data_IF_533495733067
#
_entry.id   IF_533495733067
#
_cell.length_a   1.000
_cell.length_b   1.000
_cell.length_c   1.000
_cell.angle_alpha   90.00
_cell.angle_beta   90.00
_cell.angle_gamma   90.00
#
_symmetry.space_group_name_H-M   'P 1'
#
loop_
_entity.id
_entity.type
_entity.pdbx_description
1 polymer ?
#
# COMPACT_ATOMS: atom_id res chain seq x y z
N UNK A 1 -16.35 3.62 -7.13
CA UNK A 1 -16.58 1.86 -7.92
C UNK A 1 -17.32 2.69 -9.15
N UNK A 2 -18.29 3.39 -9.14
CA UNK A 2 -19.03 3.23 -10.66
C UNK A 2 -18.21 4.60 -11.36
N UNK A 3 -17.10 5.46 -10.73
CA UNK A 3 -16.83 6.22 -11.87
C UNK A 3 -16.15 5.91 -12.97
N UNK A 4 -15.94 6.72 -14.15
CA UNK A 4 -15.41 6.43 -15.43
C UNK A 4 -14.15 6.51 -15.19
N UNK A 5 -12.98 5.63 -14.92
CA UNK A 5 -11.45 6.29 -15.55
C UNK A 5 -11.27 5.31 -17.28
N UNK A 6 -10.73 6.28 -18.13
CA UNK A 6 -10.95 6.06 -19.42
C UNK A 6 -11.72 5.60 -20.13
N UNK A 7 -13.65 5.09 -19.73
CA UNK A 7 -14.30 5.18 -19.83
C UNK A 7 -14.82 4.09 -19.66
N UNK A 8 -14.05 2.95 -18.48
CA UNK A 8 -14.33 2.06 -17.34
C UNK A 8 -14.69 2.53 -16.41
N UNK A 9 -15.90 1.40 -15.23
CA UNK A 9 -15.95 1.76 -14.19
C UNK A 9 -14.38 1.29 -13.33
N UNK A 10 -14.06 2.17 -11.95
CA UNK A 10 -13.35 2.25 -11.43
C UNK A 10 -12.52 0.48 -11.42
N UNK A 11 -14.25 -0.24 -10.75
CA UNK A 11 -14.30 -1.86 -10.50
C UNK A 11 -13.89 -2.28 -11.39
N UNK A 12 -14.18 -1.89 -12.56
CA UNK A 12 -13.67 -3.17 -13.63
C UNK A 12 -12.35 -3.17 -14.00
N UNK A 13 -11.61 -2.02 -13.69
CA UNK A 13 -10.01 -2.30 -13.75
C UNK A 13 -9.35 -2.96 -12.63
N UNK A 14 -9.76 -2.77 -11.70
CA UNK A 14 -9.21 -3.48 -10.06
C UNK A 14 -9.95 -5.13 -10.08
N UNK A 15 -11.11 -5.14 -11.21
CA UNK A 15 -10.88 -6.61 -11.64
C UNK A 15 -10.35 -7.06 -12.50
N UNK A 16 -9.96 -6.76 -13.66
CA UNK A 16 -8.78 -7.39 -14.64
C UNK A 16 -7.81 -7.26 -13.68
N UNK A 17 -7.05 -6.88 -12.85
CA UNK A 17 -5.73 -7.05 -12.22
C UNK A 17 -6.22 -8.52 -11.30
N UNK A 18 -6.91 -8.42 -10.64
CA UNK A 18 -7.33 -9.24 -9.85
C UNK A 18 -7.40 -10.43 -10.42
N UNK A 19 -7.88 -10.63 -11.93
CA UNK A 19 -8.01 -11.75 -12.70
C UNK A 19 -6.44 -12.20 -13.01
N UNK A 20 -5.68 -11.32 -13.38
CA UNK A 20 -4.00 -11.74 -13.63
C UNK A 20 -3.14 -12.30 -12.80
N UNK A 21 -3.66 -12.54 -11.69
CA UNK A 21 -3.33 -13.86 -10.58
C UNK A 21 -3.86 -15.06 -10.41
N UNK A 22 -4.82 -15.19 -11.40
CA UNK A 22 -5.31 -16.36 -11.04
C UNK A 22 -6.06 -16.98 -10.07
N UNK A 23 -7.08 -16.07 -9.55
CA UNK A 23 -8.14 -16.64 -8.57
C UNK A 23 -8.87 -17.31 -8.41
N UNK A 24 -8.85 -18.54 -7.69
CA UNK A 24 -9.94 -19.39 -7.68
C UNK A 24 -11.46 -19.04 -7.26
N UNK A 25 -11.57 -17.72 -6.85
CA UNK A 25 -12.80 -16.85 -6.58
C UNK A 25 -12.88 -15.75 -6.48
N UNK A 26 -13.40 -14.76 -7.22
CA UNK A 26 -13.38 -13.27 -6.89
C UNK A 26 -15.05 -12.60 -5.94
N UNK A 27 -14.50 -12.53 -4.74
CA UNK A 27 -16.01 -12.00 -4.08
C UNK A 27 -16.12 -10.77 -4.22
N UNK A 28 -16.67 -9.60 -4.30
CA UNK A 28 -17.45 -8.54 -3.91
C UNK A 28 -18.46 -8.23 -3.34
N UNK A 29 -17.60 -7.70 -2.37
CA UNK A 29 -18.55 -6.91 -1.46
C UNK A 29 -19.24 -5.57 -1.92
N UNK A 30 -20.59 -5.85 -1.52
CA UNK A 30 -21.43 -4.69 -1.89
C UNK A 30 -22.29 -3.52 -0.65
N UNK A 31 -22.53 -2.38 -0.49
CA UNK A 31 -23.17 -1.79 0.54
C UNK A 31 -23.86 -0.97 -0.56
N UNK A 32 -24.38 0.30 -0.09
CA UNK A 32 -25.43 1.15 -0.44
C UNK A 32 -25.27 1.19 -2.28
N UNK A 33 -26.51 1.20 -2.52
CA UNK A 33 -26.28 1.68 -4.18
C UNK A 33 -25.88 0.45 -5.59
N UNK A 34 -24.77 -0.42 -4.54
CA UNK A 34 -24.63 -1.78 -5.49
C UNK A 34 -25.21 -2.61 -6.18
N UNK A 35 -26.44 -2.17 -6.14
CA UNK A 35 -27.05 -3.33 -7.45
C UNK A 35 -27.18 -2.52 -8.34
N UNK A 36 -26.86 -1.16 -8.49
CA UNK A 36 -26.17 -0.29 -10.12
C UNK A 36 -24.98 -1.17 -10.24
N UNK A 37 -24.12 -1.33 -9.49
CA UNK A 37 -22.62 -1.86 -9.56
C UNK A 37 -23.02 -3.42 -10.73
N UNK A 38 -23.64 -4.57 -9.95
CA UNK A 38 -23.85 -5.31 -9.94
C UNK A 38 -24.49 -6.18 -11.47
N UNK A 39 -25.67 -5.04 -11.91
CA UNK A 39 -26.08 -4.97 -12.95
C UNK A 39 -25.44 -4.63 -13.93
N UNK A 40 -24.31 -3.74 -13.57
CA UNK A 40 -23.36 -2.94 -14.88
C UNK A 40 -22.24 -4.06 -14.94
N UNK A 41 -22.30 -4.83 -14.27
CA UNK A 41 -21.57 -6.36 -14.19
C UNK A 41 -22.12 -7.91 -14.10
N UNK A 42 -23.59 -7.71 -14.87
CA UNK A 42 -24.19 -9.38 -14.99
C UNK A 42 -23.81 -9.90 -15.66
N UNK A 43 -23.01 -9.30 -16.96
CA UNK A 43 -21.86 -10.36 -18.09
C UNK A 43 -20.79 -11.14 -16.84
N UNK A 44 -20.91 -11.17 -16.09
CA UNK A 44 -19.16 -11.76 -15.13
C UNK A 44 -20.20 -12.68 -14.08
N UNK A 45 -20.41 -13.89 -14.86
CA UNK A 45 -20.95 -14.83 -13.65
C UNK A 45 -19.92 -15.25 -12.77
N UNK A 46 -18.97 -15.59 -13.02
CA UNK A 46 -17.62 -15.83 -12.35
C UNK A 46 -17.37 -14.81 -10.57
N UNK A 47 -18.45 -13.74 -11.09
CA UNK A 47 -17.76 -12.61 -9.67
C UNK A 47 -18.87 -13.31 -8.67
N UNK A 48 -18.91 -13.49 -7.36
CA UNK A 48 -19.67 -14.23 -5.92
C UNK A 48 -20.01 -12.64 -5.61
N UNK A 49 -21.21 -12.49 -5.26
CA UNK A 49 -21.44 -11.12 -4.98
C UNK A 49 -22.22 -11.32 -3.47
N UNK A 50 -21.93 -10.48 -2.42
CA UNK A 50 -21.76 -10.06 -0.92
C UNK A 50 -22.65 -8.67 -0.46
N UNK A 51 -23.94 -8.95 -0.07
CA UNK A 51 -24.30 -7.72 0.30
C UNK A 51 -23.81 -7.04 1.73
N UNK A 52 -23.20 -6.28 2.01
CA UNK A 52 -22.85 -5.45 3.25
C UNK A 52 -24.19 -4.58 3.65
N UNK A 53 -25.15 -4.83 4.34
CA UNK A 53 -26.23 -4.14 4.30
C UNK A 53 -26.29 -3.23 5.39
N UNK A 54 -25.12 -3.63 6.52
CA UNK A 54 -25.19 -2.87 7.51
C UNK A 54 -23.41 -2.53 7.68
N UNK A 55 -23.27 -0.91 7.03
CA UNK A 55 -21.59 -0.63 7.20
C UNK A 55 -20.77 -0.71 8.23
N UNK A 56 -20.83 -1.65 8.87
CA UNK A 56 -19.60 -1.68 9.97
C UNK A 56 -18.69 -1.60 9.94
N UNK A 57 -18.13 -1.10 9.18
CA UNK A 57 -16.64 -1.21 8.56
C UNK A 57 -15.87 -2.34 7.56
N UNK A 58 -14.64 -2.07 7.75
CA UNK A 58 -14.01 -2.77 6.40
C UNK A 58 -13.62 -4.46 7.18
N UNK A 59 -13.60 -4.85 8.53
CA UNK A 59 -13.15 -5.83 9.01
C UNK A 59 -14.83 -6.42 8.99
N UNK A 60 -15.98 -5.90 9.08
CA UNK A 60 -17.29 -6.81 8.84
C UNK A 60 -17.92 -7.22 6.99
N UNK A 61 -17.18 -6.35 6.16
CA UNK A 61 -17.28 -6.46 4.77
C UNK A 61 -16.73 -7.72 4.70
N UNK A 62 -14.95 -7.89 5.26
CA UNK A 62 -14.19 -9.13 4.76
C UNK A 62 -14.86 -10.43 5.58
N UNK A 63 -15.35 -10.13 6.83
CA UNK A 63 -15.92 -11.40 7.48
C UNK A 63 -17.37 -11.44 6.64
N UNK A 64 -17.60 -11.23 6.00
CA UNK A 64 -19.30 -11.40 5.34
C UNK A 64 -18.95 -12.26 4.30
N UNK A 65 -17.03 -11.70 3.25
CA UNK A 65 -16.70 -12.24 1.97
C UNK A 65 -16.36 -13.86 2.46
N UNK A 66 -15.51 -13.66 3.49
CA UNK A 66 -14.82 -14.90 4.09
C UNK A 66 -15.89 -16.58 4.18
N UNK A 67 -17.28 -15.53 4.24
CA UNK A 67 -18.36 -17.14 4.18
C UNK A 67 -18.34 -17.46 2.95
N UNK A 68 -17.88 -17.18 1.63
CA UNK A 68 -17.79 -18.45 0.45
C UNK A 68 -16.32 -17.89 0.34
N UNK A 69 -15.12 -18.32 0.94
CA UNK A 69 -13.77 -18.70 0.74
C UNK A 69 -13.65 -20.14 1.77
N UNK A 70 -12.84 -20.87 1.25
CA UNK A 70 -12.55 -22.12 1.73
C UNK A 70 -11.40 -21.65 3.09
N UNK A 71 -11.01 -22.39 4.00
CA UNK A 71 -10.07 -22.08 4.92
C UNK A 71 -8.96 -22.51 4.42
N UNK A 72 -8.24 -23.21 3.27
CA UNK A 72 -7.22 -23.57 3.04
C UNK A 72 -6.54 -22.50 2.00
N UNK A 73 -7.56 -21.31 1.44
CA UNK A 73 -7.23 -20.30 0.88
C UNK A 73 -6.83 -19.56 1.20
N UNK A 74 -5.47 -18.49 0.21
CA UNK A 74 -5.04 -17.59 0.60
C UNK A 74 -5.52 -16.44 0.56
N UNK A 75 -6.18 -15.35 0.86
CA UNK A 75 -6.69 -14.29 0.26
C UNK A 75 -6.53 -12.77 0.51
N UNK A 76 -6.87 -12.21 -0.38
CA UNK A 76 -5.65 -10.76 -1.17
C UNK A 76 -7.50 -10.23 -1.34
N UNK A 77 -7.07 -8.73 0.22
CA UNK A 77 -8.23 -8.18 0.11
C UNK A 77 -7.75 -6.45 -0.91
N UNK A 78 -8.49 -6.02 -1.68
CA UNK A 78 -8.63 -5.32 -2.64
C UNK A 78 -9.46 -4.59 -2.82
N UNK A 79 -9.27 -2.86 -2.62
CA UNK A 79 -10.91 -1.83 -2.71
C UNK A 79 -11.23 -1.30 -4.03
N UNK A 80 -12.55 -1.23 -4.51
CA UNK A 80 -12.81 -1.48 -5.69
C UNK A 80 -12.78 0.01 -6.16
N UNK A 81 -12.25 1.06 -5.65
CA UNK A 81 -12.03 2.07 -6.33
C UNK A 81 -10.29 2.37 -6.38
N UNK A 82 -9.37 2.17 -6.23
CA UNK A 82 -8.17 1.95 -6.24
C UNK A 82 -7.33 1.16 -7.50
N UNK A 83 -7.83 1.97 -9.19
CA UNK A 83 -7.90 1.38 -10.49
C UNK A 83 -6.39 0.95 -11.22
N UNK A 84 -5.57 1.88 -10.64
CA UNK A 84 -3.80 1.89 -11.16
C UNK A 84 -3.24 1.07 -10.08
N UNK A 85 -3.71 -0.08 -9.74
CA UNK A 85 -2.67 -1.45 -9.29
C UNK A 85 -2.58 -2.23 -10.08
N UNK A 86 -1.31 -2.19 -10.02
CA UNK A 86 -0.66 -3.40 -11.11
C UNK A 86 -0.33 -5.12 -10.38
N UNK A 87 -0.80 -6.00 -11.42
CA UNK A 87 -0.52 -7.05 -10.90
C UNK A 87 0.76 -7.73 -10.57
N UNK A 88 1.96 -6.98 -10.92
CA UNK A 88 3.52 -6.90 -10.45
C UNK A 88 3.51 -6.59 -8.95
N UNK A 89 2.90 -5.80 -8.91
CA UNK A 89 2.43 -5.06 -7.57
C UNK A 89 2.46 -6.13 -6.29
N UNK A 90 0.96 -6.70 -6.82
CA UNK A 90 0.44 -7.31 -5.56
C UNK A 90 0.62 -9.08 -5.79
N UNK A 91 1.21 -9.52 -6.46
CA UNK A 91 2.29 -10.88 -6.98
C UNK A 91 2.97 -10.93 -5.92
N UNK A 92 4.29 -10.39 -5.38
CA UNK A 92 5.23 -10.94 -4.42
C UNK A 92 4.04 -11.11 -2.85
N UNK A 93 2.23 -10.16 -2.73
CA UNK A 93 1.80 -9.96 -1.46
C UNK A 93 1.32 -11.68 -1.54
N UNK A 94 0.49 -11.95 -2.65
CA UNK A 94 -0.12 -13.58 -2.58
C UNK A 94 0.91 -15.05 -2.84
N UNK A 95 2.12 -14.52 -3.30
CA UNK A 95 3.20 -15.31 -2.73
C UNK A 95 3.83 -15.54 -1.58
N UNK A 96 3.84 -14.88 -1.00
CA UNK A 96 4.54 -14.22 0.45
C UNK A 96 3.95 -15.35 1.55
N UNK A 97 5.05 -16.16 1.71
CA UNK A 97 4.76 -17.23 3.11
C UNK A 97 4.34 -16.91 4.33
N UNK A 98 4.18 -15.46 4.68
CA UNK A 98 3.93 -14.97 6.12
C UNK A 98 1.63 -15.35 6.34
N UNK A 99 1.54 -15.53 7.22
CA UNK A 99 -0.22 -15.46 7.77
C UNK A 99 -0.79 -14.63 7.11
N UNK A 100 0.09 -13.54 7.45
CA UNK A 100 -0.50 -11.84 7.11
C UNK A 100 0.52 -10.89 6.74
N UNK A 101 0.26 -10.86 5.44
CA UNK A 101 0.89 -9.52 4.98
C UNK A 101 0.22 -8.12 4.34
N UNK A 102 1.05 -7.06 4.20
CA UNK A 102 0.14 -5.89 3.80
C UNK A 102 1.07 -5.02 2.61
N UNK A 103 0.57 -4.43 2.14
CA UNK A 103 1.41 -3.67 1.10
C UNK A 103 1.05 -2.10 1.80
N UNK A 104 2.11 -1.65 1.86
CA UNK A 104 2.41 -0.13 2.44
C UNK A 104 2.55 0.73 1.37
N UNK A 105 2.95 2.04 1.57
CA UNK A 105 3.76 3.02 0.69
C UNK A 105 4.41 4.24 1.96
N UNK A 106 5.57 4.68 1.27
CA UNK A 106 6.37 5.81 1.61
C UNK A 106 5.96 7.18 1.42
N UNK A 107 5.50 7.64 1.62
CA UNK A 107 4.78 9.07 1.47
C UNK A 107 5.44 10.51 1.96
N UNK A 108 5.39 11.53 1.39
CA UNK A 108 5.91 12.96 2.15
C UNK A 108 4.69 13.54 3.07
N UNK A 109 3.54 12.93 2.24
CA UNK A 109 2.02 13.69 3.22
C UNK A 109 1.79 12.36 3.79
N UNK A 110 1.04 11.87 5.33
CA UNK A 110 0.44 10.92 5.37
C UNK A 110 -0.27 11.28 5.87
N UNK A 111 -0.83 12.15 5.94
CA UNK A 111 -2.52 12.69 6.28
C UNK A 111 -3.72 12.21 5.61
N UNK A 112 -4.13 11.37 6.88
CA UNK A 112 -5.48 10.58 6.41
C UNK A 112 -5.26 9.64 6.23
N UNK A 113 -4.49 8.57 5.90
CA UNK A 113 -3.90 7.28 6.13
C UNK A 113 -3.91 6.76 7.16
N UNK A 114 -3.91 5.28 7.18
CA UNK A 114 -3.63 4.55 8.37
C UNK A 114 -1.96 4.42 8.43
N UNK A 115 -1.26 4.58 9.73
CA UNK A 115 0.07 4.36 9.93
C UNK A 115 0.59 3.08 10.29
N UNK A 116 1.66 2.38 9.30
CA UNK A 116 2.04 1.49 9.39
C UNK A 116 3.32 1.16 10.71
N UNK A 117 2.99 0.76 11.88
CA UNK A 117 3.89 0.63 12.99
C UNK A 117 4.55 -0.49 13.04
N UNK A 118 6.03 -0.48 12.66
CA UNK A 118 6.79 -1.10 12.33
C UNK A 118 7.91 -1.77 13.83
N UNK A 119 7.96 -3.26 14.09
CA UNK A 119 9.11 -3.73 14.68
C UNK A 119 10.59 -3.21 14.27
N UNK A 120 11.56 -3.59 15.83
CA UNK A 120 13.17 -3.79 14.93
C UNK A 120 13.44 -4.59 13.98
N UNK A 121 12.42 -5.36 13.68
CA UNK A 121 12.94 -6.55 12.00
C UNK A 121 12.46 -6.04 11.25
N UNK A 122 10.84 -5.03 10.85
CA UNK A 122 10.39 -4.19 9.91
C UNK A 122 9.41 -5.32 9.54
N UNK A 123 8.69 -5.82 10.34
CA UNK A 123 7.38 -6.51 10.20
C UNK A 123 6.41 -5.51 11.29
N UNK A 124 5.29 -5.96 10.72
CA UNK A 124 4.00 -4.70 11.26
C UNK A 124 3.75 -5.43 12.60
N UNK A 125 3.69 -4.81 13.90
CA UNK A 125 3.29 -4.85 15.27
C UNK A 125 1.89 -3.91 15.19
N UNK A 126 1.10 -3.08 14.77
CA UNK A 126 -0.20 -2.15 14.38
C UNK A 126 -0.34 -2.04 13.26
N UNK A 127 -1.53 -1.45 12.85
CA UNK A 127 -2.16 -0.31 11.71
C UNK A 127 -2.50 0.44 12.59
N UNK A 128 -2.20 1.88 12.75
CA UNK A 128 -3.29 2.69 13.15
C UNK A 128 -3.95 3.91 12.74
N UNK A 129 -5.00 3.98 12.38
CA UNK A 129 -5.75 5.22 11.55
C UNK A 129 -5.49 6.49 12.38
N UNK A 130 -5.72 7.46 11.42
CA UNK A 130 -5.38 8.59 11.39
C UNK A 130 -6.38 9.53 12.74
N UNK A 131 -7.08 9.19 12.61
CA UNK A 131 -8.30 9.62 13.97
C UNK A 131 -7.75 9.24 15.10
N UNK A 132 -7.26 7.75 15.29
CA UNK A 132 -6.70 7.07 16.73
C UNK A 132 -5.20 7.25 16.98
N UNK A 133 -4.93 7.88 15.98
CA UNK A 133 -3.28 7.43 16.02
C UNK A 133 -2.37 8.77 16.90
N UNK A 134 -1.72 8.83 17.61
CA UNK A 134 -0.69 9.50 18.52
C UNK A 134 0.30 10.67 18.13
N UNK A 135 0.47 11.40 18.09
CA UNK A 135 1.62 12.45 18.31
C UNK A 135 2.51 11.83 17.43
N UNK A 136 3.40 11.12 17.77
CA UNK A 136 4.69 10.76 17.34
C UNK A 136 4.13 9.56 16.13
N UNK A 137 3.32 8.83 16.16
CA UNK A 137 2.52 7.61 15.34
C UNK A 137 2.26 8.66 13.43
N UNK A 138 1.97 9.62 14.05
CA UNK A 138 1.10 10.44 13.24
C UNK A 138 2.25 11.08 12.76
N UNK A 139 3.48 10.92 12.82
CA UNK A 139 4.68 11.31 11.94
C UNK A 139 5.68 9.98 11.35
N UNK A 140 4.96 8.94 11.03
CA UNK A 140 5.11 7.94 10.44
C UNK A 140 4.94 8.54 9.05
N UNK A 141 5.85 7.86 8.14
CA UNK A 141 5.61 8.24 6.69
C UNK A 141 5.20 7.02 6.03
N UNK A 142 5.44 6.02 6.30
CA UNK A 142 4.90 4.42 6.03
C UNK A 142 3.60 4.51 6.13
N UNK A 143 2.45 4.30 5.67
CA UNK A 143 1.28 4.24 5.16
C UNK A 143 0.73 3.13 4.63
N UNK A 144 -0.68 2.76 5.48
CA UNK A 144 -1.65 2.20 4.92
C UNK A 144 -1.98 2.40 3.48
N UNK A 145 -2.35 0.61 2.81
CA UNK A 145 -3.11 1.17 1.60
C UNK A 145 -4.19 0.53 1.92
N UNK A 146 -4.46 -0.29 2.33
CA UNK A 146 -5.44 -1.35 2.97
C UNK A 146 -4.97 -2.86 2.28
N UNK A 147 -4.66 -2.71 1.41
CA UNK A 147 -4.45 -4.01 0.90
C UNK A 147 -3.62 -5.01 1.29
N UNK A 148 -4.41 -6.31 2.25
CA UNK A 148 -3.78 -7.08 2.76
C UNK A 148 -3.68 -8.55 2.00
N UNK A 149 -3.18 -9.43 2.21
CA UNK A 149 -2.99 -11.43 1.89
C UNK A 149 -2.52 -11.90 3.19
N UNK A 150 -3.86 -12.84 3.41
CA UNK A 150 -3.49 -13.82 4.61
C UNK A 150 -4.02 -14.99 4.40
N UNK A 151 -4.44 -15.59 5.34
CA UNK A 151 -4.33 -17.04 5.57
C UNK A 151 -5.65 -17.10 5.79
N UNK A 152 -6.74 -18.09 5.04
CA UNK A 152 -8.54 -17.31 5.40
C UNK A 152 -8.95 -17.77 6.41
N UNK A 153 -8.63 -19.38 7.09
CA UNK A 153 -8.51 -19.77 7.97
C UNK A 153 -7.80 -18.64 9.54
N UNK A 154 -6.68 -18.07 9.56
CA UNK A 154 -6.37 -16.84 10.45
C UNK A 154 -7.54 -15.82 10.22
N UNK A 155 -7.50 -15.22 9.16
CA UNK A 155 -7.99 -14.17 8.78
C UNK A 155 -9.74 -14.29 9.33
N UNK A 156 -10.01 -15.34 9.11
CA UNK A 156 -11.37 -15.83 10.14
C UNK A 156 -11.43 -15.57 11.66
N UNK A 157 -10.19 -16.31 12.27
CA UNK A 157 -10.74 -15.64 13.79
C UNK A 157 -10.29 -14.41 13.85
N UNK A 158 -9.46 -13.38 13.49
CA UNK A 158 -9.09 -11.99 13.70
C UNK A 158 -9.92 -11.26 13.01
N UNK A 159 -10.86 -11.35 12.15
CA UNK A 159 -12.21 -10.51 11.67
C UNK A 159 -12.74 -11.08 12.33
N UNK A 160 -13.09 -12.51 13.49
CA UNK A 160 -14.28 -12.39 14.56
C UNK A 160 -14.53 -12.30 15.70
N UNK A 161 -12.80 -12.19 15.96
CA UNK A 161 -12.26 -10.79 17.07
C UNK A 161 -12.15 -9.90 17.22
N UNK A 162 -12.58 -8.83 16.32
CA UNK A 162 -12.75 -7.80 16.06
C UNK A 162 -13.96 -6.98 16.70
N UNK A 163 -13.56 -5.92 17.64
CA UNK A 163 -14.38 -4.81 18.32
C UNK A 163 -13.90 -3.59 17.83
N UNK A 164 -15.36 -2.55 18.21
CA UNK A 164 -15.83 -1.27 17.80
C UNK A 164 -15.10 -0.48 18.74
N UNK A 165 -14.30 -0.19 19.27
CA UNK A 165 -14.07 0.45 20.60
C UNK A 165 -12.60 1.14 19.97
N UNK A 166 -12.97 2.55 18.48
CA UNK A 166 -12.26 3.15 18.23
C UNK A 166 -12.96 4.67 17.93
N UNK A 167 -12.32 5.48 17.61
CA UNK A 167 -12.78 6.75 17.08
C UNK A 167 -14.38 6.93 16.13
N UNK A 168 -14.55 6.02 15.34
CA UNK A 168 -15.75 5.73 14.43
C UNK A 168 -16.61 4.56 14.85
N UNK A 169 -16.53 3.91 15.85
CA UNK A 169 -17.32 2.62 16.62
C UNK A 169 -17.68 1.43 15.45
N UNK A 170 -16.91 1.42 14.53
CA UNK A 170 -16.62 0.69 13.59
C UNK A 170 -15.67 -0.86 13.44
N UNK A 171 -15.68 -1.89 12.71
CA UNK A 171 -15.04 -2.86 12.82
C UNK A 171 -14.03 -2.82 11.76
N UNK A 172 -12.36 -2.13 12.39
CA UNK A 172 -11.40 -2.09 11.12
C UNK A 172 -10.76 -2.88 10.64
N UNK A 173 -10.43 -3.12 9.56
CA UNK A 173 -9.38 -4.16 8.93
C UNK A 173 -8.02 -4.07 9.67
N UNK A 174 -7.86 -2.94 9.96
CA UNK A 174 -6.76 -3.11 10.78
C UNK A 174 -5.82 -3.40 11.77
N UNK A 175 -6.93 -3.86 12.78
CA UNK A 175 -7.08 -4.22 14.08
C UNK A 175 -6.39 -6.20 14.10
N UNK A 176 -6.69 -6.40 13.11
CA UNK A 176 -6.25 -7.77 12.78
C UNK A 176 -4.64 -8.02 13.00
N UNK A 177 -3.80 -6.69 12.14
CA UNK A 177 -2.34 -6.78 12.31
C UNK A 177 -1.75 -6.63 14.19
N UNK A 178 -2.53 -6.47 14.93
CA UNK A 178 -2.18 -6.26 16.25
C UNK A 178 -2.28 -7.87 16.75
N UNK A 179 -3.70 -8.43 16.57
CA UNK A 179 -3.95 -9.68 16.91
C UNK A 179 -2.82 -10.39 16.25
N UNK A 180 -2.63 -10.39 14.94
CA UNK A 180 -1.63 -11.71 14.21
C UNK A 180 -0.11 -11.37 15.09
N UNK A 181 0.55 -9.51 15.60
CA UNK A 181 1.55 -9.69 16.42
C UNK A 181 1.38 -10.08 17.37
N UNK A 182 0.24 -10.56 18.52
CA UNK A 182 0.58 -10.79 19.56
C UNK A 182 0.16 -12.75 19.87
N UNK A 183 -0.29 -12.77 18.39
CA UNK A 183 -0.37 -14.78 18.00
C UNK A 183 1.39 -14.87 17.92
N UNK A 184 2.11 -14.00 17.85
CA UNK A 184 3.95 -14.14 17.23
C UNK A 184 3.69 -14.27 16.36
N UNK A 185 3.43 -13.76 15.00
CA UNK A 185 3.09 -13.88 13.38
C UNK A 185 2.83 -12.34 12.99
N UNK A 186 3.81 -11.30 13.50
CA UNK A 186 3.68 -10.08 12.86
C UNK A 186 3.59 -10.33 11.37
N UNK A 187 3.06 -9.34 10.57
CA UNK A 187 3.05 -9.70 9.32
C UNK A 187 3.95 -8.84 8.21
N UNK A 188 4.17 -9.65 7.33
CA UNK A 188 4.83 -8.83 6.19
C UNK A 188 4.55 -7.56 5.83
N UNK A 189 5.65 -6.54 5.85
CA UNK A 189 5.41 -5.32 5.30
C UNK A 189 5.97 -5.11 3.93
N UNK A 190 5.38 -5.48 2.88
CA UNK A 190 5.81 -4.64 1.33
C UNK A 190 5.55 -3.33 1.12
N UNK A 191 6.63 -3.01 0.54
CA UNK A 191 6.37 -1.50 -0.11
C UNK A 191 6.41 -1.30 -1.74
N UNK A 192 5.07 -0.51 -1.75
CA UNK A 192 4.95 -0.28 -2.93
C UNK A 192 5.71 0.70 -3.85
N UNK A 193 6.31 0.07 -5.15
CA UNK A 193 7.67 0.90 -6.00
C UNK A 193 7.30 2.30 -6.14
N UNK A 194 6.00 2.35 -6.16
CA UNK A 194 5.48 3.57 -6.71
C UNK A 194 4.30 3.90 -5.44
N UNK A 195 4.07 4.96 -4.71
CA UNK A 195 2.82 4.96 -3.61
C UNK A 195 1.45 5.44 -4.85
N UNK A 196 1.74 6.06 -6.26
CA UNK A 196 0.47 6.27 -6.89
C UNK A 196 -0.47 5.01 -7.30
N UNK A 197 0.22 3.98 -7.43
CA UNK A 197 -0.59 3.13 -7.57
C UNK A 197 -1.45 2.50 -6.85
N UNK A 198 -1.41 2.97 -5.42
CA UNK A 198 -2.22 2.62 -4.66
C UNK A 198 -3.59 3.21 -3.72
N UNK A 199 -3.13 4.96 -4.59
CA UNK A 199 -3.92 5.83 -4.29
C UNK A 199 -5.61 5.58 -4.98
N UNK A 200 -6.38 5.78 -3.61
CA UNK A 200 -7.73 5.43 -4.22
C UNK A 200 -8.29 6.66 -5.20
N UNK A 201 -9.21 6.22 -5.90
CA UNK A 201 -9.68 7.87 -6.76
C UNK A 201 -10.53 8.42 -6.28
N UNK A 202 -11.01 8.16 -5.09
CA UNK A 202 -12.15 9.38 -4.19
C UNK A 202 -11.09 9.91 -3.31
N UNK A 203 -9.95 9.73 -2.74
CA UNK A 203 -8.81 10.38 -2.03
C UNK A 203 -8.01 11.00 -2.70
N UNK A 204 -8.28 11.05 -4.29
CA UNK A 204 -7.93 12.37 -5.01
C UNK A 204 -8.12 13.74 -4.89
N UNK A 205 -7.88 14.01 -3.66
CA UNK A 205 -8.12 15.45 -3.37
C UNK A 205 -8.06 16.60 -4.96
N UNK A 206 -8.81 17.18 -5.51
CA UNK A 206 -9.20 17.80 -6.37
C UNK A 206 -8.03 18.11 -7.25
N UNK A 207 -7.27 17.46 -8.07
CA UNK A 207 -5.85 17.95 -8.22
C UNK A 207 -6.23 19.03 -9.62
N UNK A 208 -5.75 20.35 -8.91
CA UNK A 208 -5.98 21.50 -9.40
C UNK A 208 -4.53 21.56 -9.59
N UNK A 209 -3.79 20.76 -10.69
CA UNK A 209 -2.95 21.22 -11.13
C UNK A 209 -2.39 20.13 -12.45
N UNK A 210 -3.10 19.51 -13.21
CA UNK A 210 -3.72 19.08 -14.20
C UNK A 210 -3.11 19.60 -16.03
N UNK A 211 -2.65 20.82 -15.31
CA UNK A 211 -2.50 21.78 -16.53
C UNK A 211 -1.07 21.96 -17.64
N UNK A 212 -1.57 21.72 -19.01
CA UNK A 212 -0.47 21.62 -19.19
C UNK A 212 0.40 20.02 -19.71
N UNK A 213 -0.01 19.43 -20.71
CA UNK A 213 0.89 18.82 -21.25
C UNK A 213 1.83 18.82 -21.85
N UNK A 214 3.30 18.78 -21.81
CA UNK A 214 4.60 18.90 -22.55
C UNK A 214 3.79 18.76 -24.50
N UNK A 215 3.96 19.38 -25.49
CA UNK A 215 4.17 18.80 -26.33
C UNK A 215 4.71 17.95 -27.01
N UNK A 216 4.51 16.45 -27.74
CA UNK A 216 5.84 16.14 -28.04
C UNK A 216 6.42 16.60 -29.31
N UNK A 217 7.65 16.99 -28.66
CA UNK A 217 9.12 17.32 -29.41
C UNK A 217 9.50 16.09 -30.08
N UNK A 218 9.30 15.90 -31.23
CA UNK A 218 9.69 14.67 -32.25
C UNK A 218 11.02 14.93 -33.25
N UNK A 219 12.23 14.84 -32.64
CA UNK A 219 12.96 14.73 -33.61
C UNK A 219 13.01 14.40 -34.43
N UNK A 220 13.17 14.90 -35.91
CA UNK A 220 13.64 14.38 -36.78
C UNK A 220 14.39 15.08 -37.89
N UNK A 221 15.82 15.38 -37.62
CA UNK A 221 16.49 16.37 -38.67
C UNK A 221 16.42 16.01 -39.93
N UNK A 222 16.87 16.40 -40.77
CA UNK A 222 17.27 16.32 -42.31
C UNK A 222 16.70 16.67 -43.14
N UNK A 223 17.07 18.14 -43.87
CA UNK A 223 17.32 18.71 -44.71
C UNK A 223 17.56 19.77 -44.94
N UNK A 224 19.23 20.72 -45.63
CA UNK A 224 19.18 21.79 -46.31
C UNK A 224 19.31 22.86 -45.77
N UNK A 225 19.73 24.35 -45.73
CA UNK A 225 21.57 24.40 -46.55
C UNK A 225 21.86 26.30 -45.85
N UNK A 226 22.83 26.38 -46.16
CA UNK A 226 23.69 27.55 -46.31
C UNK A 226 23.48 28.98 -45.29
N UNK A 227 24.03 29.22 -44.70
CA UNK A 227 24.32 30.15 -44.59
C UNK A 227 24.09 31.60 -43.59
N UNK A 228 24.37 32.24 -42.47
CA UNK A 228 25.81 32.81 -42.96
C UNK A 228 26.91 33.07 -41.11
N UNK A 229 27.95 33.31 -41.47
CA UNK A 229 28.71 33.84 -40.89
C UNK A 229 28.57 34.51 -38.74
N UNK A 230 29.29 34.53 -37.77
CA UNK A 230 28.67 34.66 -36.71
C UNK A 230 30.07 35.00 -35.71
N UNK A 231 31.24 34.62 -35.18
CA UNK A 231 31.98 35.03 -34.63
C UNK A 231 32.07 34.44 -33.00
N UNK A 232 33.13 34.18 -32.49
CA UNK A 232 33.86 34.27 -31.31
C UNK A 232 32.96 33.59 -30.13
N UNK A 233 33.57 33.29 -29.10
CA UNK A 233 34.87 33.05 -28.32
C UNK A 233 34.77 32.02 -27.28
N UNK A 234 36.11 31.74 -26.95
CA UNK A 234 36.65 29.89 -25.98
C UNK A 234 36.19 31.15 -24.39
N UNK A 235 35.73 30.56 -23.24
CA UNK A 235 37.02 29.82 -22.54
C UNK A 235 37.16 28.89 -21.22
N UNK A 236 37.94 28.02 -21.35
CA UNK A 236 38.47 27.36 -19.56
C UNK A 236 37.19 27.00 -19.12
N UNK A 237 37.24 25.82 -18.06
CA UNK A 237 38.21 24.74 -17.83
C UNK A 237 38.57 25.13 -15.75
N UNK A 238 37.80 24.47 -15.52
CA UNK A 238 37.92 23.40 -14.27
C UNK A 238 39.30 23.50 -13.20
N UNK A 239 38.47 23.43 -11.97
CA UNK A 239 39.16 23.02 -10.44
C UNK A 239 38.43 22.42 -9.12
N UNK A 240 38.31 21.48 -8.70
CA UNK A 240 39.40 20.51 -7.65
C UNK A 240 39.54 20.93 -6.27
N UNK A 241 39.90 20.08 -5.80
CA UNK A 241 40.35 19.88 -4.06
C UNK A 241 39.11 20.28 -3.48
N UNK A 242 38.88 19.81 -2.18
CA UNK A 242 39.37 18.95 -1.09
C UNK A 242 40.46 19.66 -0.34
N UNK A 243 39.65 19.13 1.27
CA UNK A 243 40.80 19.32 2.85
C UNK A 243 39.95 18.54 3.66
N UNK A 244 40.02 17.55 4.45
CA UNK A 244 39.74 17.47 6.31
C UNK A 244 41.64 17.49 6.64
N UNK A 245 41.97 18.11 7.91
CA UNK A 245 42.02 17.09 8.95
C UNK A 245 41.78 17.29 9.98
N UNK A 246 41.21 16.55 11.03
CA UNK A 246 41.88 15.88 12.42
C UNK A 246 41.92 16.95 13.44
N UNK A 247 41.56 16.84 14.83
CA UNK A 247 42.70 16.22 16.04
C UNK A 247 41.40 15.50 17.19
N UNK A 248 41.49 14.36 17.87
CA UNK A 248 42.64 14.04 19.15
C UNK A 248 41.69 14.69 20.38
N UNK A 249 41.97 14.02 21.22
CA UNK A 249 42.54 12.90 22.22
C UNK A 249 41.30 13.04 23.56
N UNK A 250 41.69 11.87 24.84
CA UNK A 250 42.30 10.83 25.20
C UNK A 250 41.85 9.70 26.10
N UNK A 251 42.18 9.01 26.90
CA UNK A 251 42.06 8.32 28.43
C UNK A 251 40.72 7.55 28.15
N UNK A 252 41.39 5.81 27.90
CA UNK A 252 42.35 4.67 28.72
C UNK A 252 42.41 4.92 29.91
N UNK A 253 42.22 3.76 30.45
CA UNK A 253 42.89 2.39 31.28
C UNK A 253 41.40 1.59 31.96
N UNK A 254 41.76 -0.06 31.72
CA UNK A 254 42.01 -1.04 32.31
C UNK A 254 42.75 -1.83 33.18
N UNK A 255 42.88 -3.20 33.30
CA UNK A 255 41.80 -4.01 33.57
C UNK A 255 41.65 -4.67 34.94
N UNK A 256 40.65 -5.62 35.24
CA UNK A 256 40.81 -7.17 35.49
C UNK A 256 39.62 -8.12 35.41
N UNK A 257 40.60 -9.22 34.92
CA UNK A 257 39.26 -10.88 35.14
C UNK A 257 39.64 -11.43 36.81
N UNK A 258 38.46 -12.59 36.73
CA UNK A 258 37.31 -12.79 36.63
C UNK A 258 36.94 -13.55 38.10
N UNK A 259 35.50 -13.97 38.18
CA UNK A 259 35.19 -15.38 38.62
C UNK A 259 34.79 -16.12 37.98
N UNK A 260 34.62 -17.58 38.57
CA UNK A 260 33.55 -18.67 38.11
C UNK A 260 33.36 -19.46 39.15
N UNK A 261 32.41 -19.80 38.88
CA UNK A 261 31.24 -21.15 39.86
C UNK A 261 30.17 -21.53 39.26
N UNK A 262 29.77 -22.47 39.16
CA UNK A 262 30.17 -23.90 39.86
C UNK A 262 29.11 -24.87 40.08
N UNK A 263 28.76 -25.63 38.87
CA UNK A 263 27.72 -27.25 38.83
C UNK A 263 26.66 -26.16 38.53
#
# INVERSE_FOLDING_TARGET
MLLPLAGRPLLAHVLETARALDPMRIVVVYGHRGEQLRAALAERPELLWVQQVEQRGTGHAVRLALEQVPEHARVLVLYGDVPLLRTETLRPLVEARAALAVLAAEVHDPRGYGRVVRDGLGQVRAIVEERDADPEQRQLHVINTGILAADARRLRVWVANLDCNNAQGEYYLTDVFAQAAEEGMPALCLLAADAAEAEGANDARPARRAGAAPARARSRASARCRRASGRSGAHRRARQRRLRPRCRDRHRRDPRRPRGAGR
#
